data_IF_720881260580
#
_entry.id   IF_720881260580
#
_cell.length_a   1.000
_cell.length_b   1.000
_cell.length_c   1.000
_cell.angle_alpha   90.00
_cell.angle_beta   90.00
_cell.angle_gamma   90.00
#
_symmetry.space_group_name_H-M   'P 1'
#
loop_
_entity.id
_entity.type
_entity.pdbx_description
1 polymer ?
#
# COMPACT_ATOMS: atom_id res chain seq x y z
N UNK A 1 15.49 -15.03 0.99
CA UNK A 1 15.52 -13.72 1.20
C UNK A 1 13.98 -13.40 0.86
N UNK A 2 13.32 -12.49 2.44
CA UNK A 2 12.28 -12.45 2.88
C UNK A 2 11.46 -10.98 1.59
N UNK A 3 10.42 -11.12 0.96
CA UNK A 3 9.53 -10.13 -0.02
C UNK A 3 8.67 -9.16 0.91
N UNK A 4 8.35 -8.47 1.52
CA UNK A 4 7.46 -8.05 1.82
C UNK A 4 6.13 -7.42 0.89
N UNK A 5 5.36 -7.79 1.09
CA UNK A 5 3.92 -7.78 0.42
C UNK A 5 3.57 -6.32 0.73
N UNK A 6 3.33 -5.45 -0.70
CA UNK A 6 2.40 -3.57 0.06
C UNK A 6 1.29 -3.99 -0.86
N UNK A 7 -0.05 -3.84 -0.58
CA UNK A 7 -1.12 -3.81 -1.24
C UNK A 7 -1.65 -2.20 -1.07
N UNK A 8 -1.65 -1.85 -2.12
CA UNK A 8 -2.53 -0.18 -1.96
C UNK A 8 -3.71 -0.40 -2.47
N UNK A 9 -4.92 0.48 -2.22
CA UNK A 9 -6.47 0.45 -2.49
C UNK A 9 -6.80 1.46 -2.51
N UNK A 10 -7.62 1.86 -3.59
CA UNK A 10 -8.00 3.01 -4.35
C UNK A 10 -8.94 3.12 -4.55
N UNK A 11 -10.32 4.20 -4.64
CA UNK A 11 -11.52 4.75 -5.75
C UNK A 11 -11.37 4.28 -6.98
N UNK A 12 -12.06 4.00 -7.63
CA UNK A 12 -12.55 4.09 -9.21
C UNK A 12 -13.64 5.08 -9.50
N UNK A 13 -13.46 6.10 -10.54
CA UNK A 13 -12.10 7.02 -10.43
C UNK A 13 -10.95 7.01 -9.17
N UNK A 14 -9.97 6.71 -8.99
CA UNK A 14 -8.81 7.61 -8.04
C UNK A 14 -9.53 8.77 -7.48
N UNK A 15 -9.41 8.91 -5.95
CA UNK A 15 -9.44 10.68 -5.58
C UNK A 15 -7.97 11.05 -5.56
N UNK A 16 -8.01 12.53 -5.25
CA UNK A 16 -6.75 13.19 -5.13
C UNK A 16 -5.33 12.43 -4.29
N UNK A 17 -6.02 11.93 -3.30
CA UNK A 17 -5.24 10.69 -2.11
C UNK A 17 -4.99 9.59 -3.01
N UNK A 18 -6.00 9.08 -3.20
CA UNK A 18 -5.97 7.64 -4.32
C UNK A 18 -4.52 7.80 -5.24
N UNK A 19 -5.05 8.98 -5.95
CA UNK A 19 -3.58 9.23 -7.29
C UNK A 19 -1.90 9.01 -6.60
N UNK A 20 -2.44 10.28 -5.17
CA UNK A 20 -1.05 9.93 -5.14
C UNK A 20 -0.28 8.94 -4.75
N UNK A 21 -1.18 7.67 -3.81
CA UNK A 21 -0.65 6.59 -3.28
C UNK A 21 -0.41 5.79 -4.39
N UNK A 22 -1.23 5.23 -5.54
CA UNK A 22 -0.83 4.81 -6.94
C UNK A 22 0.86 5.47 -7.36
N UNK A 23 1.11 6.87 -7.59
CA UNK A 23 2.27 7.71 -7.72
C UNK A 23 3.57 6.69 -6.77
N UNK A 24 3.34 6.53 -5.17
CA UNK A 24 3.78 6.19 -4.53
C UNK A 24 4.17 4.54 -4.58
N UNK A 25 2.96 3.73 -5.23
CA UNK A 25 3.11 2.73 -5.32
C UNK A 25 4.35 2.31 -6.21
N UNK A 26 4.15 2.97 -7.57
CA UNK A 26 5.48 3.08 -8.50
C UNK A 26 6.43 3.44 -7.97
N UNK A 27 6.94 4.55 -6.92
CA UNK A 27 8.32 4.86 -6.68
C UNK A 27 8.55 3.47 -5.82
N UNK A 28 7.88 2.79 -4.71
CA UNK A 28 8.45 1.80 -4.46
C UNK A 28 8.67 0.65 -4.82
N UNK A 29 7.97 0.53 -6.15
CA UNK A 29 8.47 -0.88 -7.27
C UNK A 29 9.80 -0.57 -7.43
N UNK A 30 9.80 0.84 -7.97
CA UNK A 30 11.66 1.27 -8.74
C UNK A 30 12.15 1.37 -7.64
N UNK A 31 12.20 2.05 -6.53
CA UNK A 31 13.11 2.02 -5.57
C UNK A 31 13.48 0.37 -4.44
N UNK A 32 13.30 -0.62 -4.51
CA UNK A 32 13.32 -1.50 -3.66
C UNK A 32 13.03 -2.55 -4.44
N UNK A 33 12.89 -2.86 -5.49
CA UNK A 33 12.49 -3.93 -6.37
C UNK A 33 12.07 -5.01 -6.31
N UNK A 34 12.60 -6.12 -6.36
CA UNK A 34 12.44 -7.59 -5.87
C UNK A 34 11.86 -7.46 -4.15
N UNK A 35 12.51 -6.80 -3.77
CA UNK A 35 12.72 -6.86 -2.47
C UNK A 35 10.75 -6.77 -1.94
N UNK A 36 10.44 -5.80 -2.27
CA UNK A 36 8.75 -5.11 -2.38
C UNK A 36 7.87 -5.95 -3.60
N UNK A 37 7.00 -6.45 -3.04
CA UNK A 37 6.09 -6.86 -3.80
C UNK A 37 4.43 -5.71 -3.89
N UNK A 38 4.58 -5.39 -4.87
CA UNK A 38 3.37 -3.92 -4.90
C UNK A 38 2.58 -4.53 -5.61
N UNK A 39 1.39 -4.35 -5.14
CA UNK A 39 -0.20 -5.14 -5.66
C UNK A 39 -1.32 -3.18 -5.35
N UNK A 40 -1.39 -3.14 -6.43
CA UNK A 40 -2.84 -2.40 -6.79
C UNK A 40 -4.31 -2.44 -7.06
N UNK A 41 -4.62 -1.99 -6.04
CA UNK A 41 -6.58 -2.78 -5.75
C UNK A 41 -7.06 -1.18 -6.48
N UNK A 42 -7.63 -1.03 -7.79
CA UNK A 42 -8.58 -0.59 -7.47
C UNK A 42 -10.16 -0.08 -8.03
N UNK A 43 -10.57 0.32 -7.09
CA UNK A 43 -11.80 -0.52 -7.17
C UNK A 43 -12.16 -1.10 -5.83
N UNK A 44 -13.35 -1.66 -6.15
CA UNK A 44 -14.04 -2.48 -5.21
C UNK A 44 -13.25 -4.08 -5.38
N UNK A 45 -12.89 -4.72 -4.41
CA UNK A 45 -12.35 -5.48 -4.33
C UNK A 45 -12.54 -6.59 -2.69
N UNK A 46 -12.27 -7.68 -2.97
CA UNK A 46 -12.34 -8.97 -1.75
C UNK A 46 -11.31 -8.39 -0.94
N UNK A 47 -10.29 -8.32 -1.10
CA UNK A 47 -9.37 -8.05 0.36
C UNK A 47 -9.57 -7.23 0.92
N UNK A 48 -10.29 -6.09 0.34
CA UNK A 48 -10.59 -4.30 0.97
C UNK A 48 -11.27 -5.30 2.21
N UNK A 49 -12.48 -6.00 2.14
CA UNK A 49 -13.17 -7.07 3.20
C UNK A 49 -11.90 -7.68 3.66
N UNK A 50 -11.40 -8.46 3.31
CA UNK A 50 -10.42 -9.48 4.07
C UNK A 50 -9.84 -8.31 5.34
N UNK A 51 -9.08 -7.10 5.19
CA UNK A 51 -8.51 -6.52 6.16
C UNK A 51 -8.80 -5.85 6.84
N UNK A 52 -10.50 -6.15 6.92
CA UNK A 52 -11.17 -5.13 7.68
C UNK A 52 -10.93 -3.67 7.17
N UNK A 53 -10.35 -3.45 5.92
CA UNK A 53 -10.32 -1.63 5.65
C UNK A 53 -12.15 -1.16 5.40
N UNK A 54 -11.94 0.21 6.23
CA UNK A 54 -13.29 0.77 5.89
C UNK A 54 -12.96 1.96 4.88
N UNK A 55 -11.81 2.85 4.71
CA UNK A 55 -12.01 3.84 3.94
C UNK A 55 -10.76 3.32 2.72
N UNK A 56 -10.82 4.71 1.54
CA UNK A 56 -9.96 4.63 0.76
C UNK A 56 -9.21 6.36 1.24
N UNK A 57 -7.93 6.70 0.75
CA UNK A 57 -6.60 5.71 0.00
C UNK A 57 -6.36 4.49 1.41
N UNK A 58 -5.93 3.64 1.10
CA UNK A 58 -5.42 2.53 2.04
C UNK A 58 -4.20 1.75 1.49
N UNK A 59 -3.40 1.55 2.61
CA UNK A 59 -2.36 0.81 2.46
C UNK A 59 -2.06 0.12 3.44
N UNK A 60 -1.96 -2.08 2.69
CA UNK A 60 -1.50 -2.70 3.99
C UNK A 60 -0.54 -3.50 3.51
N UNK A 61 0.50 -3.99 4.39
CA UNK A 61 1.80 -4.32 4.48
C UNK A 61 1.81 -5.78 4.92
N UNK A 62 2.25 -7.01 4.49
CA UNK A 62 2.71 -8.18 4.84
C UNK A 62 0.68 -8.95 4.96
N UNK A 63 0.18 -8.70 4.39
CA UNK A 63 -1.34 -8.99 4.29
C UNK A 63 -2.03 -8.85 5.84
N UNK A 64 -1.84 -7.33 6.39
CA UNK A 64 -2.99 -6.71 7.23
C UNK A 64 -1.73 -6.62 8.61
N UNK A 65 0.11 -7.10 8.33
CA UNK A 65 0.61 -6.84 9.63
C UNK A 65 0.33 -5.36 9.59
N UNK A 66 0.70 -4.39 9.11
CA UNK A 66 0.15 -2.62 9.11
C UNK A 66 -0.11 -2.37 8.39
N UNK A 67 -1.64 -1.58 8.65
CA UNK A 67 -2.89 -0.72 7.94
C UNK A 67 -2.45 0.52 8.20
N UNK A 68 -2.62 1.10 7.05
CA UNK A 68 -3.11 2.87 7.03
C UNK A 68 -4.19 2.99 6.30
N UNK A 69 -5.22 3.64 6.63
CA UNK A 69 -6.14 3.84 6.14
C UNK A 69 -6.95 5.40 6.23
N UNK A 70 -7.69 6.08 5.30
CA UNK A 70 -8.08 7.21 5.08
C UNK A 70 -7.30 8.34 5.18
N UNK A 71 -5.66 8.18 4.94
CA UNK A 71 -5.07 8.79 4.49
C UNK A 71 -4.01 8.36 3.27
N UNK A 72 -3.21 9.29 2.67
CA UNK A 72 -2.07 8.68 2.00
C UNK A 72 -0.91 9.36 2.82
N UNK A 73 0.27 8.12 3.32
CA UNK A 73 1.07 8.22 4.13
C UNK A 73 2.36 8.81 3.36
N UNK A 74 3.10 9.28 4.15
CA UNK A 74 4.33 10.25 3.20
C UNK A 74 5.64 8.35 2.69
N UNK A 75 6.20 8.80 2.62
CA UNK A 75 7.35 8.03 2.09
C UNK A 75 8.18 7.89 2.87
N UNK A 76 8.33 8.70 3.79
CA UNK A 76 8.58 8.41 4.76
C UNK A 76 8.10 7.26 5.82
N UNK A 77 6.95 7.50 6.06
CA UNK A 77 6.45 6.49 7.21
C UNK A 77 6.11 5.21 6.20
N UNK A 78 6.15 5.20 4.74
CA UNK A 78 6.28 3.67 4.51
C UNK A 78 7.15 3.26 3.98
N UNK A 79 8.32 4.20 3.72
CA UNK A 79 9.84 3.15 4.40
C UNK A 79 10.48 3.12 5.94
N UNK A 80 9.47 3.61 6.98
CA UNK A 80 9.54 3.35 8.34
C UNK A 80 8.73 2.04 8.29
N UNK A 81 7.96 1.61 8.47
CA UNK A 81 7.26 0.47 8.12
C UNK A 81 7.89 -0.83 7.40
N UNK A 82 8.17 -0.31 6.11
CA UNK A 82 9.09 -1.47 5.55
C UNK A 82 10.65 -1.79 6.39
N UNK A 83 11.24 -0.83 7.05
CA UNK A 83 12.28 -0.86 8.01
C UNK A 83 11.87 -1.72 9.04
N UNK A 84 10.87 -2.20 9.31
CA UNK A 84 10.22 -2.37 10.77
C UNK A 84 10.23 -4.21 10.13
N UNK A 85 10.00 -4.10 8.65
CA UNK A 85 9.87 -5.73 8.55
C UNK A 85 10.78 -5.78 7.85
N UNK A 86 12.07 -6.20 7.91
CA UNK A 86 13.47 -6.35 7.66
C UNK A 86 13.81 -5.64 6.31
N UNK A 87 13.29 -4.83 5.50
CA UNK A 87 13.57 -4.52 4.21
C UNK A 87 14.65 -3.20 4.43
#
# INVERSE_FOLDING_TARGET
>A
MLTVKVEVFTAEPPCAGCSKLLEIADLLKEKYGERVEVIKHVGPCEEFSKYNLTVVPAIVFNEGRIRIMGVCPSMQTIEASLKEMGV
#
